data_IF_596037585887
#
_entry.id   IF_596037585887
#
_cell.length_a   1.000
_cell.length_b   1.000
_cell.length_c   1.000
_cell.angle_alpha   90.00
_cell.angle_beta   90.00
_cell.angle_gamma   90.00
#
_symmetry.space_group_name_H-M   'P 1'
#
loop_
_entity.id
_entity.type
_entity.pdbx_description
1 polymer ?
#
# COMPACT_ATOMS: atom_id res chain seq x y z
N UNK A 1 56.59 -28.62 38.05
CA UNK A 1 55.19 -28.56 37.44
C UNK A 1 55.02 -27.44 37.73
N UNK A 2 55.06 -26.81 36.06
CA UNK A 2 54.16 -25.32 35.67
C UNK A 2 54.23 -24.12 36.34
N UNK A 3 55.14 -23.76 36.35
CA UNK A 3 55.43 -22.21 37.16
C UNK A 3 55.97 -20.81 35.94
N UNK A 4 54.97 -21.02 34.88
CA UNK A 4 55.38 -20.49 33.87
C UNK A 4 54.75 -19.48 32.51
N UNK A 5 53.40 -19.72 32.79
CA UNK A 5 52.51 -19.44 31.32
C UNK A 5 51.38 -18.55 32.15
N UNK A 6 50.82 -18.03 33.61
CA UNK A 6 50.46 -17.66 33.75
C UNK A 6 50.43 -15.97 33.76
N UNK A 7 51.70 -15.46 33.51
CA UNK A 7 51.87 -14.15 33.21
C UNK A 7 51.71 -13.81 31.82
N UNK A 8 51.85 -14.52 30.59
CA UNK A 8 51.38 -14.58 29.18
C UNK A 8 50.56 -14.97 28.96
N UNK A 9 49.36 -15.92 29.55
CA UNK A 9 48.10 -15.93 29.97
C UNK A 9 47.47 -13.98 30.57
N UNK A 10 47.59 -13.42 31.28
CA UNK A 10 47.96 -12.28 31.86
C UNK A 10 47.41 -11.41 30.75
N UNK A 11 48.76 -11.36 30.10
CA UNK A 11 49.01 -10.37 28.99
C UNK A 11 48.47 -10.76 27.35
N UNK A 12 47.81 -11.58 26.95
CA UNK A 12 46.89 -12.30 26.41
C UNK A 12 45.23 -12.00 26.67
N UNK A 13 45.27 -12.39 28.04
CA UNK A 13 43.89 -11.26 28.19
C UNK A 13 43.93 -9.80 28.50
N UNK A 14 44.22 -9.14 28.80
CA UNK A 14 44.75 -8.13 28.66
C UNK A 14 44.44 -7.74 27.52
N UNK A 15 45.22 -7.93 26.35
CA UNK A 15 45.24 -7.49 25.20
C UNK A 15 43.49 -7.56 24.45
N UNK A 16 42.65 -8.58 25.13
CA UNK A 16 41.59 -8.79 24.05
C UNK A 16 40.99 -7.36 24.72
N UNK A 17 41.06 -6.89 25.97
CA UNK A 17 40.51 -6.06 26.38
C UNK A 17 40.55 -4.28 25.57
N UNK A 18 41.86 -4.61 24.95
CA UNK A 18 42.05 -3.12 24.07
C UNK A 18 41.38 -3.15 22.58
N UNK A 19 40.68 -4.01 22.26
CA UNK A 19 40.56 -4.02 20.72
C UNK A 19 39.36 -3.27 21.19
N UNK A 20 39.37 -2.37 21.02
CA UNK A 20 38.50 -1.09 21.01
C UNK A 20 37.83 -1.54 19.23
N UNK A 21 36.96 -1.64 18.80
CA UNK A 21 36.13 -1.58 17.91
C UNK A 21 36.34 0.10 17.36
N UNK A 22 37.23 0.05 16.70
CA UNK A 22 36.44 1.77 15.76
C UNK A 22 35.68 1.51 15.12
N UNK A 23 34.46 2.50 15.48
CA UNK A 23 32.83 2.72 14.63
C UNK A 23 33.94 2.55 13.43
N UNK A 24 33.41 2.05 12.06
CA UNK A 24 33.85 2.21 10.91
C UNK A 24 32.51 3.63 10.55
N UNK A 25 33.48 4.73 10.82
CA UNK A 25 33.17 5.98 10.07
C UNK A 25 32.82 6.07 8.43
N UNK A 26 31.58 5.45 8.95
CA UNK A 26 30.60 5.66 7.16
C UNK A 26 31.05 7.09 6.96
N UNK A 27 31.85 7.32 6.25
CA UNK A 27 32.51 8.87 5.55
C UNK A 27 31.25 8.75 4.59
N UNK A 28 30.06 9.16 5.25
CA UNK A 28 28.40 8.94 4.00
C UNK A 28 28.84 9.72 3.32
N UNK A 29 28.28 8.76 1.79
CA UNK A 29 28.24 9.14 0.55
C UNK A 29 27.75 10.66 0.91
N UNK A 30 28.69 12.07 0.38
CA UNK A 30 28.72 13.07 0.62
C UNK A 30 27.21 13.72 0.94
N UNK A 31 27.15 13.92 2.37
CA UNK A 31 25.81 14.34 2.39
C UNK A 31 25.47 16.26 1.77
N UNK A 32 26.96 16.27 1.35
CA UNK A 32 27.30 17.84 1.22
C UNK A 32 26.54 17.77 -0.62
N UNK A 33 26.38 16.75 -1.40
CA UNK A 33 25.75 16.78 -2.57
C UNK A 33 24.44 17.01 -3.18
N UNK A 34 24.50 18.13 -3.86
CA UNK A 34 23.16 18.36 -4.40
C UNK A 34 21.99 17.55 -4.47
N UNK A 35 20.78 18.13 -4.11
CA UNK A 35 20.15 17.39 -3.77
C UNK A 35 19.47 16.47 -4.90
N UNK A 36 19.60 15.05 -5.56
CA UNK A 36 18.95 14.45 -6.29
C UNK A 36 17.62 14.43 -6.82
N UNK A 37 17.41 15.03 -8.59
CA UNK A 37 15.89 14.59 -8.52
C UNK A 37 15.02 13.24 -8.05
N UNK A 38 14.15 13.01 -8.11
CA UNK A 38 13.83 11.93 -8.37
C UNK A 38 12.03 11.77 -8.62
N UNK A 39 12.10 10.86 -9.62
CA UNK A 39 10.78 11.05 -10.38
C UNK A 39 9.94 9.80 -10.58
N UNK A 40 8.40 9.68 -9.29
CA UNK A 40 7.88 8.83 -9.43
C UNK A 40 6.57 8.93 -10.49
N UNK A 41 6.48 8.17 -11.53
CA UNK A 41 5.48 8.53 -12.79
C UNK A 41 5.09 7.57 -13.29
N UNK A 42 3.72 7.16 -13.35
CA UNK A 42 3.23 5.88 -14.25
C UNK A 42 1.79 6.59 -15.19
N UNK A 43 2.50 6.02 -16.67
CA UNK A 43 1.35 6.26 -17.67
C UNK A 43 0.80 4.82 -17.91
N UNK A 44 -0.39 5.17 -17.86
CA UNK A 44 -1.74 3.57 -18.56
C UNK A 44 -2.04 4.08 -19.64
N UNK A 45 -3.03 2.61 -19.96
CA UNK A 45 -3.65 2.77 -21.25
C UNK A 45 -5.30 2.70 -20.57
N UNK A 46 -5.38 3.21 -18.92
CA UNK A 46 -6.99 3.32 -18.36
C UNK A 46 -7.28 4.98 -18.31
N UNK A 47 -8.26 5.46 -18.92
CA UNK A 47 -9.00 6.40 -18.50
C UNK A 47 -8.88 6.90 -17.19
N UNK A 48 -8.05 7.74 -16.87
CA UNK A 48 -8.15 8.36 -15.37
C UNK A 48 -7.19 9.46 -15.26
N UNK A 49 -6.50 9.85 -13.85
CA UNK A 49 -5.88 11.08 -13.64
C UNK A 49 -4.64 10.04 -13.18
N UNK A 50 -3.70 10.41 -14.21
CA UNK A 50 -2.25 9.51 -13.69
C UNK A 50 -1.11 10.90 -13.04
N UNK A 51 -0.86 10.72 -11.94
CA UNK A 51 -0.02 11.38 -10.98
C UNK A 51 1.22 11.25 -11.05
N UNK A 52 2.28 12.33 -11.37
CA UNK A 52 3.67 12.42 -11.61
C UNK A 52 4.19 13.15 -10.31
N UNK A 53 4.61 12.13 -9.37
CA UNK A 53 5.13 12.66 -7.78
C UNK A 53 6.96 13.40 -8.47
N UNK A 54 7.40 14.73 -8.31
CA UNK A 54 8.79 14.77 -8.08
C UNK A 54 9.06 15.25 -6.53
N UNK A 55 10.13 14.68 -6.19
CA UNK A 55 10.93 14.87 -5.16
C UNK A 55 12.57 15.14 -5.35
N UNK A 56 12.83 15.64 -4.15
CA UNK A 56 14.33 15.67 -3.89
C UNK A 56 14.52 14.55 -2.93
N UNK A 57 15.75 13.77 -2.86
CA UNK A 57 16.63 13.49 -2.33
C UNK A 57 16.67 13.79 -1.23
N UNK A 58 16.68 13.00 0.37
CA UNK A 58 17.10 14.02 1.52
C UNK A 58 18.19 12.67 2.34
N UNK A 59 18.36 13.37 3.16
CA UNK A 59 19.95 12.92 3.89
C UNK A 59 18.54 11.78 5.03
N UNK A 60 19.39 10.63 5.62
CA UNK A 60 19.20 9.79 6.45
C UNK A 60 18.51 10.78 8.11
N UNK A 61 17.38 10.43 8.24
CA UNK A 61 16.96 11.16 9.54
C UNK A 61 16.70 12.42 9.60
N UNK A 62 16.33 12.96 7.73
CA UNK A 62 14.90 13.99 7.66
C UNK A 62 13.88 13.31 7.47
N UNK A 63 12.57 13.49 8.24
CA UNK A 63 11.47 12.97 8.18
C UNK A 63 10.35 13.70 6.75
N UNK A 64 10.66 14.69 6.33
CA UNK A 64 9.82 15.32 5.55
C UNK A 64 10.46 16.02 3.60
N UNK A 65 9.77 15.04 3.54
CA UNK A 65 9.94 14.56 1.90
C UNK A 65 10.15 16.24 0.76
N UNK A 66 11.15 16.60 0.46
CA UNK A 66 10.93 17.94 -0.28
C UNK A 66 10.92 17.69 -1.08
N UNK A 67 9.77 18.37 -2.22
CA UNK A 67 8.91 18.38 -3.27
C UNK A 67 9.21 19.03 -4.32
N UNK A 68 8.95 18.60 -5.50
CA UNK A 68 9.76 20.02 -6.36
C UNK A 68 8.79 20.56 -7.12
N UNK A 69 8.37 22.17 -6.75
CA UNK A 69 7.01 22.80 -7.01
C UNK A 69 7.48 23.43 -7.84
N UNK A 70 6.06 23.85 -9.09
CA UNK A 70 5.82 24.61 -10.25
C UNK A 70 6.91 24.34 -11.13
N UNK A 71 7.83 23.04 -11.26
CA UNK A 71 7.71 22.81 -12.73
C UNK A 71 7.26 22.90 -13.64
N UNK A 72 7.64 22.53 -15.28
CA UNK A 72 6.68 22.63 -16.38
C UNK A 72 6.71 21.13 -16.41
N UNK A 73 5.77 20.13 -16.52
CA UNK A 73 6.12 18.72 -16.76
C UNK A 73 4.84 18.75 -18.01
N UNK A 74 5.63 17.59 -18.46
CA UNK A 74 4.70 17.18 -20.18
C UNK A 74 5.39 15.70 -20.40
N UNK A 75 4.21 15.33 -20.50
CA UNK A 75 4.08 13.48 -21.62
C UNK A 75 3.77 14.04 -23.04
N UNK A 76 4.92 13.72 -23.88
CA UNK A 76 4.72 13.93 -25.23
C UNK A 76 4.84 12.45 -25.94
N UNK A 77 3.84 12.01 -26.89
CA UNK A 77 3.78 11.11 -27.30
C UNK A 77 4.51 10.83 -28.95
N UNK A 78 5.02 9.95 -29.11
CA UNK A 78 5.16 9.44 -30.30
C UNK A 78 4.89 10.32 -31.86
N UNK A 79 3.33 10.77 -31.93
CA UNK A 79 2.98 11.24 -33.00
C UNK A 79 2.73 12.31 -32.99
N UNK A 80 3.46 13.13 -31.58
CA UNK A 80 4.29 14.54 -31.66
C UNK A 80 3.16 15.54 -30.13
N UNK A 81 1.77 14.47 -30.19
CA UNK A 81 1.08 15.45 -29.19
C UNK A 81 1.78 15.54 -28.05
N UNK A 82 1.94 16.98 -27.35
CA UNK A 82 2.15 17.17 -25.83
C UNK A 82 0.97 17.56 -25.04
N UNK A 83 0.97 16.67 -24.20
CA UNK A 83 0.29 16.84 -23.35
C UNK A 83 1.08 17.85 -21.77
N UNK A 84 0.84 18.94 -20.78
CA UNK A 84 0.88 19.09 -19.81
C UNK A 84 0.26 19.37 -18.75
N UNK A 85 0.72 18.70 -18.00
CA UNK A 85 0.18 18.37 -16.47
C UNK A 85 -0.07 19.60 -15.49
N UNK A 86 -1.26 19.67 -14.70
CA UNK A 86 -1.39 20.73 -13.97
C UNK A 86 -0.63 19.88 -12.71
N UNK A 87 -0.35 21.03 -11.95
CA UNK A 87 0.38 20.87 -10.28
C UNK A 87 -0.59 21.41 -9.42
N UNK A 88 -1.37 19.73 -8.75
CA UNK A 88 -2.33 20.35 -7.76
C UNK A 88 -2.00 20.35 -6.27
N UNK A 89 -0.96 20.01 -5.86
CA UNK A 89 -0.23 19.72 -4.72
C UNK A 89 1.14 20.26 -4.79
N UNK A 90 2.35 20.49 -4.09
CA UNK A 90 3.62 20.70 -3.88
C UNK A 90 3.79 19.67 -4.92
N UNK A 91 5.11 19.37 -5.72
CA UNK A 91 5.44 18.11 -6.49
C UNK A 91 4.84 17.20 -7.23
N UNK A 92 3.20 17.37 -6.97
CA UNK A 92 2.23 16.41 -7.57
C UNK A 92 1.70 17.00 -8.89
N UNK A 93 1.90 16.20 -9.66
CA UNK A 93 1.35 17.11 -11.06
C UNK A 93 0.73 16.08 -12.14
N UNK A 94 -0.75 16.00 -12.69
CA UNK A 94 -1.50 14.89 -12.91
C UNK A 94 -2.00 15.62 -14.04
N UNK A 95 -2.63 14.39 -15.10
CA UNK A 95 -3.23 14.98 -16.09
C UNK A 95 -4.74 14.14 -16.32
N UNK A 96 -5.09 15.43 -16.80
CA UNK A 96 -6.88 15.17 -17.23
C UNK A 96 -7.32 13.63 -16.58
N UNK A 97 -8.78 13.92 -15.68
CA UNK A 97 -9.39 12.55 -15.28
C UNK A 97 -9.57 11.95 -16.31
N UNK A 98 -9.36 12.08 -17.88
CA UNK A 98 -9.84 11.40 -19.34
C UNK A 98 -8.63 11.20 -19.82
N UNK A 99 -7.74 11.37 -19.47
CA UNK A 99 -6.44 10.73 -20.42
C UNK A 99 -6.05 9.53 -20.29
N UNK A 100 -5.54 9.04 -21.09
CA UNK A 100 -4.76 8.01 -21.33
C UNK A 100 -4.23 7.38 -22.80
N UNK A 101 -2.77 6.52 -22.24
CA UNK A 101 -2.33 6.09 -22.81
C UNK A 101 -2.52 5.13 -24.49
N UNK A 102 -2.36 5.44 -25.22
CA UNK A 102 -2.59 4.59 -26.45
C UNK A 102 -1.79 3.12 -26.53
N UNK A 103 -2.23 1.94 -26.50
CA UNK A 103 -1.02 0.87 -26.94
C UNK A 103 -0.66 0.71 -28.27
N UNK A 104 0.86 0.34 -28.25
CA UNK A 104 1.68 0.46 -29.40
C UNK A 104 2.11 2.20 -29.49
N UNK A 105 1.78 3.26 -28.99
CA UNK A 105 2.11 4.45 -29.40
C UNK A 105 3.56 4.49 -28.35
N UNK A 106 4.56 5.26 -28.18
CA UNK A 106 5.69 5.58 -27.66
C UNK A 106 5.53 7.37 -26.88
N UNK A 107 6.06 7.20 -25.71
CA UNK A 107 6.12 7.99 -24.58
C UNK A 107 6.87 8.77 -23.99
N UNK A 108 7.69 9.98 -23.75
CA UNK A 108 8.55 10.66 -22.73
C UNK A 108 7.95 11.19 -22.18
N UNK A 109 8.45 11.61 -21.08
CA UNK A 109 8.54 12.54 -19.95
C UNK A 109 9.73 13.81 -19.97
N UNK A 110 8.85 14.97 -19.80
CA UNK A 110 10.11 16.04 -19.46
C UNK A 110 9.13 16.71 -18.78
N UNK A 111 10.83 17.33 -17.93
CA UNK A 111 10.11 18.05 -16.30
C UNK A 111 11.33 19.22 -16.92
N UNK A 112 11.06 20.44 -16.47
CA UNK A 112 11.84 21.33 -16.68
C UNK A 112 11.22 22.61 -15.32
N UNK A 113 12.43 22.38 -14.19
CA UNK A 113 11.94 23.13 -13.07
C UNK A 113 12.13 24.64 -13.28
N UNK A 114 11.94 25.34 -12.55
CA UNK A 114 11.83 26.78 -11.86
C UNK A 114 13.11 26.96 -11.74
N UNK A 115 14.51 26.74 -11.43
CA UNK A 115 15.88 26.70 -11.33
C UNK A 115 16.44 26.74 -13.00
N UNK A 116 15.33 25.84 -14.13
CA UNK A 116 15.77 26.08 -15.39
C UNK A 116 16.33 24.89 -15.56
N UNK A 117 16.55 23.61 -14.93
CA UNK A 117 16.79 22.52 -15.37
C UNK A 117 15.79 21.59 -16.15
N UNK A 118 16.23 20.96 -16.77
CA UNK A 118 15.79 19.85 -17.70
C UNK A 118 16.31 18.77 -17.66
N UNK A 119 15.03 17.54 -17.82
CA UNK A 119 15.17 16.62 -17.67
C UNK A 119 14.19 15.56 -18.74
N UNK A 120 14.73 14.53 -19.08
CA UNK A 120 14.17 13.51 -20.21
C UNK A 120 13.76 12.37 -19.80
N UNK A 121 12.73 11.78 -19.86
CA UNK A 121 12.92 10.18 -20.22
C UNK A 121 13.51 9.77 -21.45
N UNK A 122 13.74 8.45 -21.19
CA UNK A 122 14.14 7.66 -22.44
C UNK A 122 12.97 7.41 -23.18
N UNK A 123 12.79 6.95 -24.21
CA UNK A 123 11.27 6.91 -24.58
C UNK A 123 10.64 5.12 -24.45
N UNK A 124 9.42 5.55 -23.92
CA UNK A 124 9.20 3.77 -23.52
C UNK A 124 7.88 3.29 -24.00
N UNK A 125 7.49 2.90 -24.85
CA UNK A 125 6.06 2.08 -25.66
C UNK A 125 5.36 1.22 -24.84
N UNK A 126 3.98 1.92 -25.11
CA UNK A 126 2.80 1.39 -24.20
C UNK A 126 2.66 -0.20 -24.58
N UNK A 127 3.28 -1.15 -23.97
CA UNK A 127 2.67 -2.65 -24.41
C UNK A 127 1.44 -3.19 -23.99
N UNK A 128 0.78 -3.74 -24.72
CA UNK A 128 -0.49 -4.38 -24.36
C UNK A 128 -0.26 -5.19 -22.99
N UNK A 129 -1.25 -5.61 -22.23
CA UNK A 129 -1.28 -6.25 -21.43
C UNK A 129 -2.32 -7.43 -21.51
N UNK A 130 -1.16 -8.60 -21.16
CA UNK A 130 -2.25 -9.59 -21.55
C UNK A 130 -2.96 -10.21 -20.07
N UNK A 131 -4.47 -10.91 -20.97
CA UNK A 131 -5.03 -10.73 -19.72
C UNK A 131 -5.14 -12.06 -18.69
N UNK A 132 -5.36 -11.62 -17.83
CA UNK A 132 -5.03 -12.93 -16.34
C UNK A 132 -6.23 -13.55 -16.83
N UNK A 133 -5.54 -15.28 -16.99
CA UNK A 133 -6.48 -16.48 -17.49
C UNK A 133 -7.08 -16.87 -15.92
N UNK A 134 -6.84 -17.06 -14.94
CA UNK A 134 -6.95 -17.43 -13.69
C UNK A 134 -6.68 -16.68 -12.65
N UNK A 135 -7.54 -16.30 -11.28
CA UNK A 135 -7.33 -15.65 -10.40
C UNK A 135 -7.98 -16.54 -9.35
N UNK A 136 -7.39 -17.01 -7.97
CA UNK A 136 -8.00 -18.04 -7.21
C UNK A 136 -6.75 -18.40 -5.96
N UNK A 137 -7.42 -18.89 -4.79
CA UNK A 137 -6.96 -18.71 -3.91
C UNK A 137 -6.91 -20.07 -3.34
N UNK A 138 -5.60 -20.50 -2.04
CA UNK A 138 -5.60 -21.67 -1.48
C UNK A 138 -5.56 -21.44 -0.01
N UNK A 139 -5.80 -21.83 0.72
CA UNK A 139 -5.48 -21.95 2.24
C UNK A 139 -4.47 -22.71 2.48
N UNK A 140 -3.43 -22.04 3.01
CA UNK A 140 -1.90 -22.24 3.42
C UNK A 140 -1.41 -21.79 4.50
N UNK A 141 -0.29 -21.74 4.93
CA UNK A 141 0.66 -21.77 6.06
C UNK A 141 1.81 -21.24 5.51
N UNK A 142 1.83 -19.77 5.65
CA UNK A 142 3.48 -18.98 5.22
C UNK A 142 4.17 -18.59 6.30
N UNK A 143 5.37 -18.56 6.59
CA UNK A 143 6.13 -17.67 7.29
C UNK A 143 5.40 -16.24 7.48
N UNK A 144 5.75 -15.47 8.22
CA UNK A 144 5.52 -14.29 8.86
C UNK A 144 6.85 -13.24 8.11
N UNK A 145 7.31 -12.65 6.67
CA UNK A 145 8.31 -11.59 7.12
C UNK A 145 8.62 -11.04 7.99
N UNK A 146 7.57 -10.50 9.13
CA UNK A 146 8.61 -9.65 9.96
C UNK A 146 9.08 -10.57 10.64
N UNK A 147 8.10 -11.35 11.50
CA UNK A 147 7.93 -12.19 12.75
C UNK A 147 9.08 -13.38 12.86
N UNK A 148 8.76 -14.36 10.95
CA UNK A 148 9.24 -15.33 11.21
C UNK A 148 7.97 -16.42 11.28
N UNK A 149 6.84 -16.17 12.50
CA UNK A 149 5.92 -17.01 12.88
C UNK A 149 5.16 -17.47 11.56
N UNK A 150 4.49 -18.64 11.84
CA UNK A 150 3.67 -19.42 10.76
C UNK A 150 2.53 -18.83 11.18
N UNK A 151 1.79 -18.05 9.74
CA UNK A 151 0.71 -17.48 9.55
C UNK A 151 -0.04 -18.41 9.05
N UNK A 152 -1.83 -18.42 8.98
CA UNK A 152 -3.09 -19.33 8.12
C UNK A 152 -3.20 -18.00 7.85
N UNK A 153 -3.83 -18.69 6.16
CA UNK A 153 -4.26 -17.21 5.16
C UNK A 153 -4.42 -18.24 4.16
N UNK A 154 -5.40 -17.44 3.25
CA UNK A 154 -5.51 -17.67 1.74
C UNK A 154 -4.40 -16.92 1.44
N UNK A 155 -3.60 -18.12 0.29
CA UNK A 155 -2.47 -17.10 -0.85
C UNK A 155 -3.33 -17.30 -2.35
N UNK A 156 -3.48 -16.16 -2.78
CA UNK A 156 -3.98 -15.68 -3.97
C UNK A 156 -2.80 -16.13 -5.15
N UNK A 157 -3.09 -16.57 -5.69
CA UNK A 157 -2.52 -16.94 -7.12
C UNK A 157 -3.27 -16.19 -8.52
N UNK A 158 -2.46 -16.38 -9.55
CA UNK A 158 -2.79 -16.37 -10.84
C UNK A 158 -2.29 -17.14 -12.07
N UNK A 159 -2.89 -17.29 -13.01
CA UNK A 159 -2.28 -18.38 -14.38
C UNK A 159 -2.39 -16.62 -15.22
N UNK A 160 -0.89 -16.64 -16.17
CA UNK A 160 -1.13 -15.78 -17.22
C UNK A 160 -0.58 -16.40 -18.42
N UNK A 161 -1.06 -16.10 -19.42
CA UNK A 161 -0.56 -16.90 -20.88
C UNK A 161 -0.31 -15.61 -21.76
N UNK A 162 1.01 -14.86 -22.44
CA UNK A 162 1.23 -14.11 -23.03
C UNK A 162 1.75 -14.65 -24.64
N UNK A 163 1.34 -15.94 -24.84
CA UNK A 163 2.15 -16.19 -26.05
C UNK A 163 2.03 -15.70 -27.63
N UNK A 164 0.82 -14.86 -27.24
CA UNK A 164 0.70 -14.07 -28.37
C UNK A 164 0.99 -12.41 -28.24
N UNK A 165 1.55 -11.99 -27.57
CA UNK A 165 1.89 -10.16 -26.89
C UNK A 165 3.69 -10.55 -26.54
N UNK A 166 4.01 -9.61 -26.95
CA UNK A 166 5.19 -9.46 -26.94
C UNK A 166 6.37 -8.78 -25.70
N UNK A 167 5.28 -8.84 -24.67
CA UNK A 167 5.91 -8.33 -23.02
C UNK A 167 6.66 -9.82 -22.16
N UNK A 168 7.09 -9.64 -21.70
CA UNK A 168 6.97 -10.59 -20.46
C UNK A 168 7.99 -10.55 -19.24
N UNK A 169 7.22 -9.25 -19.03
CA UNK A 169 8.11 -8.59 -17.27
C UNK A 169 6.55 -7.52 -17.53
N UNK A 170 6.44 -8.38 -15.87
CA UNK A 170 5.23 -7.61 -15.15
C UNK A 170 5.31 -7.01 -14.04
N UNK A 171 4.57 -5.85 -13.50
CA UNK A 171 4.25 -5.57 -12.28
C UNK A 171 2.94 -5.70 -11.65
N UNK A 172 2.63 -6.25 -10.37
CA UNK A 172 1.48 -6.49 -10.08
C UNK A 172 1.06 -5.32 -8.92
N UNK A 173 -0.46 -4.99 -8.78
CA UNK A 173 -1.22 -4.16 -7.96
C UNK A 173 -1.96 -5.08 -7.62
N UNK A 174 -2.44 -5.26 -6.11
CA UNK A 174 -3.90 -6.03 -6.01
C UNK A 174 -4.15 -4.51 -4.91
N UNK A 175 -5.87 -4.74 -5.65
CA UNK A 175 -6.88 -3.82 -4.79
C UNK A 175 -7.60 -4.57 -4.43
N UNK A 176 -8.20 -4.28 -2.86
CA UNK A 176 -9.34 -5.24 -1.87
C UNK A 176 -10.12 -3.82 -1.59
N UNK A 177 -11.34 -4.57 -1.77
CA UNK A 177 -12.50 -3.94 -0.74
C UNK A 177 -13.40 -4.90 -0.35
N UNK A 178 -13.49 -4.82 0.98
CA UNK A 178 -14.16 -5.40 1.61
C UNK A 178 -15.32 -5.11 2.11
N UNK A 179 -16.47 -5.33 2.20
CA UNK A 179 -17.63 -5.75 3.00
C UNK A 179 -17.54 -5.82 4.95
N UNK A 180 -17.90 -4.19 5.21
CA UNK A 180 -17.37 -3.95 6.69
C UNK A 180 -19.11 -4.12 7.21
N UNK A 181 -18.90 -4.59 8.60
CA UNK A 181 -20.05 -5.18 9.44
C UNK A 181 -19.67 -4.08 10.52
N UNK A 182 -20.33 -3.74 11.60
CA UNK A 182 -19.93 -3.23 13.09
C UNK A 182 -21.43 -4.34 13.61
N UNK A 183 -20.68 -4.77 14.58
CA UNK A 183 -21.49 -6.19 15.68
C UNK A 183 -22.73 -5.42 16.32
N UNK A 184 -22.73 -3.83 16.80
CA UNK A 184 -23.79 -3.28 17.63
C UNK A 184 -24.19 -2.35 16.81
N UNK A 185 -24.63 -2.05 15.59
CA UNK A 185 -24.98 -1.18 14.92
C UNK A 185 -26.23 0.09 15.25
N UNK A 186 -25.48 1.44 16.13
CA UNK A 186 -26.31 2.30 16.75
C UNK A 186 -28.01 2.88 16.42
N UNK A 187 -28.04 2.19 16.95
CA UNK A 187 -30.09 2.20 16.70
C UNK A 187 -30.52 3.82 17.30
N UNK A 188 -29.67 4.63 17.48
CA UNK A 188 -30.37 6.21 18.60
C UNK A 188 -29.19 6.78 18.01
N UNK A 189 -29.44 8.11 17.40
CA UNK A 189 -28.22 9.18 18.10
C UNK A 189 -28.30 10.34 18.45
N UNK A 190 -27.33 11.16 18.97
CA UNK A 190 -27.98 12.43 19.81
C UNK A 190 -28.30 13.27 18.60
N UNK A 191 -29.21 14.26 18.95
CA UNK A 191 -29.36 15.59 18.82
C UNK A 191 -29.40 16.68 19.20
N UNK A 192 -28.41 17.15 19.19
CA UNK A 192 -27.72 18.37 19.55
C UNK A 192 -28.67 19.74 20.11
N UNK A 193 -29.64 19.42 19.19
CA UNK A 193 -30.82 20.61 18.56
C UNK A 193 -31.78 20.07 19.28
N UNK A 194 -32.31 19.54 19.70
CA UNK A 194 -33.63 18.89 20.59
C UNK A 194 -33.11 18.22 21.84
N UNK A 195 -32.18 18.26 22.13
CA UNK A 195 -30.98 17.61 22.93
C UNK A 195 -31.76 16.10 23.81
N UNK A 196 -32.27 15.45 22.93
CA UNK A 196 -32.52 13.86 22.73
C UNK A 196 -31.95 12.80 21.84
N UNK A 197 -32.10 11.37 22.17
CA UNK A 197 -31.55 10.55 21.50
C UNK A 197 -32.87 10.37 20.20
N UNK A 198 -32.26 10.43 19.40
CA UNK A 198 -33.52 10.03 18.32
C UNK A 198 -33.53 8.43 17.73
N UNK A 199 -34.04 7.81 17.45
CA UNK A 199 -34.45 6.29 16.98
C UNK A 199 -33.77 6.37 15.28
N UNK A 200 -32.99 5.73 14.88
CA UNK A 200 -32.79 5.65 13.81
C UNK A 200 -34.07 4.68 13.02
N UNK A 201 -34.52 5.47 11.50
CA UNK A 201 -35.07 4.89 10.51
C UNK A 201 -34.33 3.83 9.76
N UNK A 202 -34.80 3.15 9.58
CA UNK A 202 -34.49 1.84 8.83
C UNK A 202 -33.06 1.92 7.68
N UNK A 203 -33.78 2.82 7.09
CA UNK A 203 -32.56 3.29 6.27
C UNK A 203 -31.33 3.94 6.23
N UNK A 204 -31.63 4.75 7.44
CA UNK A 204 -30.08 5.22 8.27
C UNK A 204 -29.68 4.36 9.06
N UNK A 205 -30.10 3.36 9.88
CA UNK A 205 -29.50 1.98 10.55
C UNK A 205 -28.78 1.09 9.51
N UNK A 206 -29.11 0.89 8.07
CA UNK A 206 -28.63 0.29 7.51
C UNK A 206 -26.85 0.77 6.90
N UNK A 207 -27.46 2.34 6.94
CA UNK A 207 -25.99 3.18 6.99
C UNK A 207 -24.75 2.74 7.56
N UNK A 208 -25.39 2.42 9.45
CA UNK A 208 -24.14 2.61 9.81
C UNK A 208 -23.98 1.16 10.49
N UNK A 209 -24.24 0.35 9.89
CA UNK A 209 -24.35 -1.13 9.96
C UNK A 209 -23.60 -1.53 9.18
N UNK A 210 -23.39 -1.42 7.69
CA UNK A 210 -22.94 -2.07 6.31
C UNK A 210 -22.19 -0.45 6.28
N UNK A 211 -20.68 -1.31 5.37
CA UNK A 211 -20.04 0.05 4.51
C UNK A 211 -18.84 -1.08 3.68
N UNK A 212 -18.09 -0.37 2.83
CA UNK A 212 -17.25 -0.61 2.43
C UNK A 212 -16.21 -0.11 2.64
N UNK A 213 -14.61 -0.71 3.05
CA UNK A 213 -13.36 -0.89 2.87
C UNK A 213 -12.80 -0.97 2.29
N UNK A 214 -11.69 -0.49 1.55
CA UNK A 214 -10.44 -0.90 0.82
C UNK A 214 -9.19 -0.66 1.38
N UNK A 215 -8.48 -1.47 0.44
CA UNK A 215 -6.90 -1.33 0.65
C UNK A 215 -6.13 -1.38 -0.45
N UNK A 216 -4.81 -1.18 -0.67
CA UNK A 216 -4.21 -1.19 -2.44
C UNK A 216 -2.25 -1.49 -1.55
N UNK A 217 -2.01 -1.96 -2.28
CA UNK A 217 -0.67 -3.17 -2.56
C UNK A 217 0.41 -2.07 -2.12
N UNK A 218 0.97 -1.99 -0.82
CA UNK A 218 2.11 -0.96 -0.82
C UNK A 218 3.53 -2.17 -1.01
N UNK A 219 3.95 -3.29 -1.23
CA UNK A 219 4.71 -3.71 -1.65
C UNK A 219 4.88 -3.91 -3.42
N UNK A 220 6.43 -3.78 -3.79
CA UNK A 220 6.42 -4.02 -5.14
C UNK A 220 6.77 -5.50 -5.11
N UNK A 221 5.82 -6.28 -6.11
CA UNK A 221 5.29 -7.27 -6.93
C UNK A 221 5.85 -7.24 -8.34
N UNK A 222 7.21 -7.67 -8.68
CA UNK A 222 7.45 -8.15 -10.10
C UNK A 222 7.49 -9.09 -10.48
N UNK A 223 7.45 -9.83 -11.77
CA UNK A 223 7.24 -11.17 -12.44
C UNK A 223 7.51 -11.69 -13.63
N UNK A 224 8.49 -12.45 -13.89
CA UNK A 224 8.47 -12.69 -15.41
C UNK A 224 8.71 -14.00 -15.36
N UNK A 225 8.68 -14.58 -16.56
CA UNK A 225 8.95 -15.96 -16.77
C UNK A 225 10.37 -16.16 -17.99
N UNK A 226 10.97 -15.10 -18.11
CA UNK A 226 12.61 -14.74 -18.66
C UNK A 226 13.16 -15.84 -18.23
N UNK A 227 13.47 -16.92 -16.97
CA UNK A 227 13.99 -17.78 -16.31
C UNK A 227 13.80 -19.23 -17.16
N UNK A 228 12.32 -19.59 -17.42
CA UNK A 228 11.77 -20.21 -17.76
C UNK A 228 11.42 -21.15 -19.06
N UNK A 229 11.61 -19.80 -19.78
CA UNK A 229 11.60 -19.72 -21.18
C UNK A 229 10.35 -20.09 -22.40
N UNK A 230 9.26 -19.98 -21.16
CA UNK A 230 7.78 -20.44 -21.61
C UNK A 230 6.97 -18.89 -21.39
N UNK A 231 5.91 -18.42 -22.65
CA UNK A 231 5.23 -17.22 -22.21
C UNK A 231 4.47 -17.74 -21.02
N UNK A 232 4.07 -18.05 -20.06
CA UNK A 232 3.47 -18.37 -19.33
C UNK A 232 3.75 -17.84 -18.05
N UNK A 233 3.11 -17.78 -17.06
CA UNK A 233 3.40 -18.17 -15.90
C UNK A 233 2.59 -18.77 -15.38
N UNK A 234 2.15 -19.41 -14.14
CA UNK A 234 1.57 -20.51 -13.78
C UNK A 234 1.43 -20.10 -12.17
N UNK A 235 0.20 -20.31 -11.64
CA UNK A 235 0.39 -20.21 -9.95
C UNK A 235 1.63 -19.59 -9.11
N UNK A 236 1.40 -18.40 -9.93
CA UNK A 236 2.09 -16.75 -9.54
C UNK A 236 1.49 -16.21 -8.10
N UNK A 237 1.88 -16.36 -7.15
CA UNK A 237 1.39 -16.03 -5.48
C UNK A 237 1.55 -14.23 -6.09
N UNK A 238 0.79 -13.59 -5.90
CA UNK A 238 0.01 -12.04 -5.71
C UNK A 238 -0.33 -11.27 -4.38
N UNK A 239 -0.91 -12.06 -3.70
CA UNK A 239 -1.05 -11.54 -2.48
C UNK A 239 -1.50 -12.56 -1.47
N UNK A 240 -0.97 -12.66 -0.47
CA UNK A 240 -1.42 -13.26 0.72
C UNK A 240 -1.96 -12.59 1.94
N UNK A 241 -3.13 -13.28 1.93
CA UNK A 241 -4.10 -12.80 2.97
C UNK A 241 -4.40 -13.97 4.32
N UNK A 242 -3.79 -13.13 5.52
CA UNK A 242 -4.15 -13.53 6.79
C UNK A 242 -5.54 -13.40 7.48
N UNK A 243 -5.76 -15.02 7.83
CA UNK A 243 -6.86 -15.00 8.33
C UNK A 243 -7.46 -14.31 9.52
N UNK A 244 -5.98 -13.96 10.62
CA UNK A 244 -6.61 -12.94 11.62
C UNK A 244 -6.80 -11.73 10.54
N UNK A 245 -6.97 -11.05 9.54
CA UNK A 245 -7.47 -10.07 9.34
C UNK A 245 -8.90 -9.65 9.60
N UNK A 246 -9.29 -8.76 10.25
CA UNK A 246 -10.95 -8.41 10.73
C UNK A 246 -11.74 -8.33 9.48
N UNK A 247 -10.75 -7.55 8.24
CA UNK A 247 -11.74 -7.14 7.19
C UNK A 247 -12.09 -8.37 6.44
N UNK A 248 -11.60 -9.60 6.63
CA UNK A 248 -12.08 -10.87 5.55
C UNK A 248 -13.27 -11.24 6.48
N UNK A 249 -13.93 -10.63 7.60
CA UNK A 249 -15.10 -11.43 8.34
C UNK A 249 -16.18 -11.87 7.56
N UNK A 250 -16.20 -10.97 6.00
CA UNK A 250 -17.97 -11.00 5.32
C UNK A 250 -16.95 -11.37 3.38
N UNK A 251 -17.84 -10.86 2.64
CA UNK A 251 -17.34 -10.63 1.55
C UNK A 251 -16.48 -9.59 1.32
N UNK A 252 -15.42 -10.21 0.38
CA UNK A 252 -14.14 -9.30 0.10
C UNK A 252 -14.03 -9.33 -1.69
N UNK A 253 -13.86 -8.31 -2.29
CA UNK A 253 -13.54 -8.19 -3.57
C UNK A 253 -12.29 -8.33 -3.78
N UNK A 254 -11.33 -8.67 -4.17
CA UNK A 254 -9.57 -8.67 -4.72
C UNK A 254 -9.54 -8.35 -6.62
N UNK A 255 -8.91 -7.16 -6.92
CA UNK A 255 -8.83 -6.69 -8.26
C UNK A 255 -7.21 -7.38 -8.20
N UNK A 256 -6.87 -7.77 -8.84
CA UNK A 256 -5.42 -7.59 -9.35
C UNK A 256 -5.41 -7.07 -10.63
N UNK A 257 -4.46 -5.89 -10.60
CA UNK A 257 -3.85 -5.21 -12.21
C UNK A 257 -2.58 -5.82 -12.08
N UNK A 258 -2.23 -6.29 -13.41
CA UNK A 258 -1.25 -6.05 -14.15
C UNK A 258 -0.72 -5.76 -15.05
N UNK A 259 0.38 -4.70 -14.95
CA UNK A 259 1.07 -3.81 -15.90
C UNK A 259 1.77 -4.33 -16.37
N UNK A 260 1.91 -5.04 -17.95
CA UNK A 260 2.49 -4.97 -19.06
C UNK A 260 4.33 -3.60 -19.22
N UNK A 261 5.00 -3.97 -18.31
CA UNK A 261 6.41 -3.06 -18.42
C UNK A 261 7.38 -3.67 -19.23
N UNK A 262 7.83 -2.41 -19.71
CA UNK A 262 8.89 -2.25 -20.38
C UNK A 262 10.37 -3.03 -19.19
N UNK A 263 11.46 -4.01 -20.37
CA UNK A 263 12.50 -4.59 -19.35
C UNK A 263 13.25 -3.82 -18.77
N UNK A 264 13.61 -2.57 -18.93
CA UNK A 264 14.24 -1.46 -18.43
C UNK A 264 13.35 -1.08 -16.97
N UNK A 265 12.13 -1.18 -17.14
CA UNK A 265 11.32 -0.55 -15.93
C UNK A 265 11.42 -1.78 -15.14
N UNK A 266 11.20 -3.25 -15.46
CA UNK A 266 11.38 -4.08 -14.54
C UNK A 266 12.63 -4.56 -14.01
N UNK A 267 13.63 -4.56 -14.55
CA UNK A 267 14.97 -4.42 -13.87
C UNK A 267 15.30 -3.51 -12.64
N UNK A 268 14.70 -2.08 -13.24
CA UNK A 268 14.73 -1.02 -12.25
C UNK A 268 13.74 -1.68 -11.22
N UNK A 269 12.62 -1.77 -10.92
CA UNK A 269 11.85 -2.20 -9.93
C UNK A 269 12.21 -3.52 -9.12
N UNK A 270 13.23 -4.34 -10.36
CA UNK A 270 13.89 -5.64 -9.47
C UNK A 270 14.90 -5.49 -8.51
N UNK A 271 15.76 -4.13 -8.81
CA UNK A 271 16.94 -3.67 -8.04
C UNK A 271 16.46 -2.87 -6.97
N UNK A 272 15.13 -2.21 -7.00
CA UNK A 272 14.67 -1.46 -6.23
C UNK A 272 14.30 -2.34 -5.02
N UNK A 273 13.25 -3.30 -5.31
CA UNK A 273 12.97 -4.58 -4.31
C UNK A 273 13.96 -4.91 -3.61
N UNK A 274 15.13 -5.66 -4.53
CA UNK A 274 16.34 -6.54 -3.80
C UNK A 274 16.88 -5.43 -2.98
N UNK A 275 17.38 -4.11 -3.26
CA UNK A 275 17.70 -3.06 -2.62
C UNK A 275 16.98 -2.83 -0.92
N UNK A 276 15.62 -2.46 -1.25
CA UNK A 276 14.57 -2.77 -0.44
C UNK A 276 14.37 -3.88 1.15
N UNK A 277 14.86 -5.13 0.05
CA UNK A 277 14.53 -6.28 1.28
C UNK A 277 15.71 -7.08 1.44
N UNK A 278 16.70 -5.91 1.53
CA UNK A 278 18.36 -6.68 2.37
C UNK A 278 18.75 -6.01 3.76
N UNK A 279 18.26 -7.20 3.93
CA UNK A 279 18.65 -6.93 6.10
C UNK A 279 19.65 -6.69 6.43
N UNK A 280 20.68 -6.05 5.31
CA UNK A 280 21.89 -4.95 6.36
C UNK A 280 22.81 -6.34 6.50
N UNK A 281 23.17 -8.02 6.10
CA UNK A 281 23.67 -8.55 6.68
C UNK A 281 25.27 -8.12 6.05
N UNK A 282 25.90 -8.79 6.82
CA UNK A 282 27.73 -8.59 6.10
C UNK A 282 28.01 -9.40 5.44
N UNK A 283 26.66 -10.33 4.61
CA UNK A 283 26.56 -11.21 3.34
C UNK A 283 26.13 -10.62 2.47
N UNK A 284 25.29 -9.46 2.50
CA UNK A 284 24.30 -9.29 2.07
C UNK A 284 25.31 -8.89 0.38
N UNK A 285 24.58 -9.57 -0.91
CA UNK A 285 24.95 -9.59 -2.44
C UNK A 285 25.65 -7.42 -2.33
N UNK A 286 26.64 -7.13 -2.61
CA UNK A 286 27.35 -5.64 -3.18
C UNK A 286 26.12 -5.17 -3.76
N UNK A 287 25.19 -3.85 -3.34
CA UNK A 287 24.25 -3.32 -3.73
C UNK A 287 24.43 -2.66 -5.34
N UNK A 288 23.58 -2.85 -6.50
CA UNK A 288 24.29 -1.91 -7.79
C UNK A 288 23.28 -1.07 -7.81
N UNK A 289 24.15 -0.15 -8.46
CA UNK A 289 23.12 1.41 -8.66
C UNK A 289 21.44 0.88 -9.04
N UNK A 290 20.61 1.85 -8.34
CA UNK A 290 19.05 2.01 -9.22
C UNK A 290 19.52 3.12 -10.01
N UNK A 291 19.14 2.65 -11.16
CA UNK A 291 19.26 3.95 -12.24
C UNK A 291 17.78 3.48 -12.93
N UNK A 292 17.40 5.07 -13.02
CA UNK A 292 16.03 4.85 -13.90
C UNK A 292 16.28 4.83 -15.60
N UNK A 293 15.33 6.10 -16.04
CA UNK A 293 15.39 5.70 -17.05
C UNK A 293 14.83 7.40 -17.97
N UNK A 294 15.72 8.28 -16.87
CA UNK A 294 15.81 9.72 -16.59
C UNK A 294 16.80 9.99 -16.53
N UNK A 295 17.07 11.22 -17.79
CA UNK A 295 18.33 11.99 -17.47
C UNK A 295 18.60 13.71 -17.67
N UNK A 296 19.56 14.22 -17.03
CA UNK A 296 19.67 15.70 -17.05
C UNK A 296 20.13 16.05 -18.33
N UNK A 297 19.01 16.82 -18.99
CA UNK A 297 19.57 17.40 -20.03
C UNK A 297 20.28 19.12 -19.99
N UNK A 298 20.55 19.63 -18.47
CA UNK A 298 21.05 20.29 -18.59
C UNK A 298 22.62 20.27 -17.98
N UNK A 299 23.01 19.23 -17.43
CA UNK A 299 24.01 18.42 -16.88
C UNK A 299 23.79 16.86 -17.11
N UNK A 300 24.49 16.77 -18.27
CA UNK A 300 24.85 15.00 -18.64
C UNK A 300 25.49 14.33 -17.38
N UNK A 301 26.51 14.82 -16.00
CA UNK A 301 26.62 14.67 -15.49
C UNK A 301 26.03 13.88 -14.00
N UNK A 302 24.67 15.02 -14.13
CA UNK A 302 23.79 15.08 -12.90
C UNK A 302 23.30 13.73 -13.29
N UNK A 303 23.12 13.32 -11.43
CA UNK A 303 22.46 11.91 -11.64
C UNK A 303 20.96 11.83 -11.20
N UNK A 304 19.87 11.64 -11.67
CA UNK A 304 18.40 11.62 -11.75
C UNK A 304 18.29 10.08 -11.08
N UNK A 305 16.85 10.11 -10.06
CA UNK A 305 16.48 8.82 -9.76
C UNK A 305 14.74 8.96 -10.04
N UNK A 306 14.43 7.63 -9.61
CA UNK A 306 13.08 7.39 -10.46
C UNK A 306 13.07 6.93 -11.74
N UNK A 307 11.78 6.41 -12.24
CA UNK A 307 11.43 5.82 -13.37
C UNK A 307 10.13 6.24 -13.68
N UNK A 308 9.85 6.68 -15.17
CA UNK A 308 8.83 6.83 -16.07
C UNK A 308 8.64 5.26 -16.66
N UNK A 309 7.31 4.68 -16.04
CA UNK A 309 7.02 3.54 -16.17
C UNK A 309 5.59 4.19 -17.39
N UNK A 310 5.56 3.71 -18.66
CA UNK A 310 4.54 3.42 -19.56
C UNK A 310 4.21 1.83 -19.49
N UNK A 311 2.69 1.89 -19.38
CA UNK A 311 2.54 0.17 -19.47
C UNK A 311 1.43 0.43 -19.74
N UNK A 312 0.82 -0.93 -20.71
CA UNK A 312 -0.76 -1.26 -20.73
C UNK A 312 -1.35 -2.19 -19.11
N UNK A 313 -2.15 -1.68 -19.11
CA UNK A 313 -3.14 -2.55 -17.84
C UNK A 313 -4.23 -3.23 -18.26
N UNK A 314 -4.21 -5.40 -17.12
CA UNK A 314 -4.90 -5.85 -17.68
C UNK A 314 -5.48 -6.33 -16.37
N UNK A 315 -6.93 -6.27 -16.00
CA UNK A 315 -7.29 -6.66 -14.76
C UNK A 315 -8.27 -7.53 -14.35
N UNK A 316 -7.82 -8.59 -13.23
CA UNK A 316 -8.75 -9.57 -13.26
C UNK A 316 -9.32 -9.39 -11.32
N UNK A 317 -10.71 -9.45 -11.41
CA UNK A 317 -12.02 -9.62 -9.92
C UNK A 317 -12.09 -10.76 -9.72
N UNK A 318 -11.66 -11.08 -8.60
CA UNK A 318 -12.65 -12.46 -7.68
C UNK A 318 -13.51 -11.83 -6.48
N UNK A 319 -13.99 -13.23 -6.11
CA UNK A 319 -14.57 -12.56 -4.83
C UNK A 319 -14.28 -13.93 -4.23
N UNK A 320 -13.79 -13.29 -2.49
CA UNK A 320 -13.55 -14.36 -1.47
C UNK A 320 -14.25 -13.98 -0.54
N UNK A 321 -14.88 -15.34 -0.04
CA UNK A 321 -15.80 -15.04 1.36
C UNK A 321 -15.44 -16.16 1.76
N UNK A 322 -15.22 -15.83 3.43
CA UNK A 322 -14.51 -16.77 4.36
C UNK A 322 -15.28 -18.34 4.41
N UNK A 323 -16.30 -18.08 4.30
CA UNK A 323 -17.36 -18.90 4.67
C UNK A 323 -16.91 -20.08 3.48
N UNK A 324 -16.18 -20.01 2.61
CA UNK A 324 -16.10 -20.77 1.89
C UNK A 324 -14.93 -21.85 2.20
N UNK A 325 -14.30 -21.00 2.56
CA UNK A 325 -12.96 -22.00 3.26
C UNK A 325 -12.99 -22.74 4.65
N UNK A 326 -14.09 -22.80 5.42
CA UNK A 326 -14.41 -22.92 6.57
C UNK A 326 -14.15 -24.50 6.87
N UNK A 327 -14.58 -25.35 5.48
CA UNK A 327 -14.53 -26.57 5.46
C UNK A 327 -12.33 -27.04 5.12
N UNK A 328 -11.31 -26.22 4.50
CA UNK A 328 -10.15 -25.88 4.67
C UNK A 328 -9.42 -25.52 5.91
N UNK A 329 -10.36 -25.29 6.87
CA UNK A 329 -10.05 -25.19 8.51
C UNK A 329 -10.09 -23.52 8.59
N UNK A 330 -10.23 -22.75 7.79
CA UNK A 330 -10.11 -21.17 7.86
C UNK A 330 -10.61 -20.87 9.36
N UNK A 331 -10.67 -20.26 9.90
CA UNK A 331 -10.77 -19.39 11.40
C UNK A 331 -11.24 -18.10 10.93
N UNK A 332 -12.88 -18.13 10.63
CA UNK A 332 -13.54 -16.54 10.73
C UNK A 332 -12.54 -15.59 11.76
N UNK A 333 -12.36 -14.75 11.51
CA UNK A 333 -11.81 -13.68 12.65
C UNK A 333 -12.85 -13.29 13.02
N UNK A 334 -12.50 -13.15 14.61
CA UNK A 334 -14.12 -12.36 15.30
C UNK A 334 -13.68 -10.94 14.79
N UNK A 335 -15.19 -10.41 14.54
CA UNK A 335 -15.05 -8.92 14.46
C UNK A 335 -14.91 -8.12 15.47
N UNK A 336 -13.67 -7.48 15.65
CA UNK A 336 -13.56 -6.70 16.61
C UNK A 336 -13.50 -7.22 17.74
N UNK A 337 -11.56 -7.80 18.50
CA UNK A 337 -12.01 -8.39 19.85
C UNK A 337 -12.34 -7.40 20.34
N UNK A 338 -12.18 -5.93 20.14
CA UNK A 338 -12.49 -4.64 20.94
C UNK A 338 -14.01 -4.26 21.41
N UNK A 339 -14.82 -5.37 20.86
CA UNK A 339 -16.27 -4.51 20.61
C UNK A 339 -16.64 -5.33 21.72
N UNK A 340 -16.36 -7.01 21.94
CA UNK A 340 -16.96 -7.31 23.32
C UNK A 340 -17.30 -7.05 24.64
N UNK A 341 -18.73 -6.94 24.37
CA UNK A 341 -19.93 -6.54 25.40
C UNK A 341 -19.72 -6.85 27.22
N UNK A 342 -19.32 -8.21 26.95
CA UNK A 342 -18.39 -9.05 28.35
C UNK A 342 -17.39 -8.61 28.91
N UNK A 343 -16.60 -8.03 28.25
CA UNK A 343 -15.57 -7.28 28.49
C UNK A 343 -15.68 -5.94 29.60
N UNK A 344 -15.12 -6.05 30.73
CA UNK A 344 -15.41 -5.01 31.55
C UNK A 344 -15.12 -3.51 30.92
N UNK A 345 -15.81 -2.44 30.84
CA UNK A 345 -15.08 -1.45 30.63
C UNK A 345 -15.44 -0.62 28.79
N UNK A 346 -15.99 -1.72 28.01
CA UNK A 346 -16.78 -0.98 27.22
C UNK A 346 -17.79 -0.48 26.62
N UNK A 347 -18.88 -1.15 27.33
CA UNK A 347 -19.86 -0.43 27.69
C UNK A 347 -20.21 0.23 28.80
N UNK A 348 -20.71 1.67 28.48
CA UNK A 348 -21.35 2.71 29.31
C UNK A 348 -23.00 2.68 29.27
N UNK A 349 -23.78 3.01 30.82
CA UNK A 349 -24.82 2.76 30.92
C UNK A 349 -25.78 3.82 31.22
N UNK A 350 -25.98 4.60 30.52
CA UNK A 350 -26.33 6.50 30.90
C UNK A 350 -27.78 6.33 31.34
N UNK A 351 -28.10 6.55 32.37
CA UNK A 351 -30.05 7.04 32.41
C UNK A 351 -30.45 7.83 31.42
N UNK A 352 -31.83 8.11 30.65
CA UNK A 352 -32.13 9.08 30.17
C UNK A 352 -31.98 10.60 31.12
N UNK A 353 -32.37 10.43 32.12
CA UNK A 353 -31.93 11.82 32.68
C UNK A 353 -30.50 12.42 32.86
N UNK A 354 -29.73 11.13 32.38
CA UNK A 354 -28.29 12.13 32.67
C UNK A 354 -27.63 12.16 31.22
N UNK A 355 -28.32 11.31 30.09
CA UNK A 355 -27.76 11.74 28.60
C UNK A 355 -27.27 13.35 28.40
N UNK A 356 -28.00 14.32 28.39
CA UNK A 356 -27.82 15.70 28.35
C UNK A 356 -26.26 15.84 28.61
N UNK A 357 -25.98 16.02 30.10
CA UNK A 357 -24.94 15.77 30.71
C UNK A 357 -23.37 14.70 30.19
N UNK A 358 -23.84 13.57 29.60
CA UNK A 358 -22.97 12.72 29.34
C UNK A 358 -22.47 13.25 27.90
N UNK A 359 -23.55 13.91 26.84
CA UNK A 359 -23.08 14.34 25.27
C UNK A 359 -22.40 15.68 25.90
N UNK A 360 -22.69 16.76 26.98
CA UNK A 360 -22.00 17.84 27.01
C UNK A 360 -20.57 17.32 27.76
N UNK A 361 -20.47 16.03 27.73
CA UNK A 361 -18.81 16.22 28.70
C UNK A 361 -17.74 15.53 27.48
N UNK A 362 -16.54 15.63 27.94
CA UNK A 362 -15.68 14.51 27.16
C UNK A 362 -15.96 13.18 27.41
N UNK A 363 -16.91 12.65 27.93
CA UNK A 363 -17.13 10.98 28.33
C UNK A 363 -18.01 10.45 27.12
N UNK A 364 -18.41 11.01 26.31
CA UNK A 364 -19.10 10.55 24.97
C UNK A 364 -18.14 10.56 23.67
N UNK A 365 -16.74 11.40 23.78
CA UNK A 365 -15.74 11.52 22.74
C UNK A 365 -15.82 10.09 22.29
N UNK A 366 -15.54 9.74 20.87
CA UNK A 366 -15.62 8.21 20.55
C UNK A 366 -17.09 7.42 20.84
N UNK A 367 -17.94 7.81 21.29
CA UNK A 367 -18.77 6.70 21.85
C UNK A 367 -20.12 7.24 20.83
N UNK A 368 -21.00 5.44 20.21
CA UNK A 368 -22.40 5.36 19.83
C UNK A 368 -23.11 4.94 20.56
N UNK A 369 -24.62 5.32 20.74
CA UNK A 369 -25.50 4.57 21.28
C UNK A 369 -26.55 3.36 20.43
N UNK A 370 -25.33 2.46 20.90
CA UNK A 370 -26.00 1.11 20.35
C UNK A 370 -27.73 0.86 20.86
N UNK A 371 -28.11 0.69 21.56
CA UNK A 371 -29.47 0.80 22.05
C UNK A 371 -29.75 1.27 23.25
N UNK A 372 -31.69 0.83 23.53
CA UNK A 372 -32.23 1.91 24.52
C UNK A 372 -32.70 0.39 25.25
N UNK A 373 -32.34 0.01 26.89
CA UNK A 373 -33.38 -0.94 27.75
C UNK A 373 -34.29 -0.36 28.26
N UNK A 374 -35.35 -0.56 27.78
CA UNK A 374 -36.75 -0.40 28.56
C UNK A 374 -36.68 -0.59 29.53
N UNK A 375 -36.87 -1.66 30.12
CA UNK A 375 -36.53 -2.39 31.24
C UNK A 375 -35.97 -1.62 32.62
N UNK A 376 -34.66 -1.41 32.35
CA UNK A 376 -33.90 -0.56 33.04
C UNK A 376 -33.16 1.19 32.80
N UNK A 377 -34.42 1.93 31.81
CA UNK A 377 -34.19 3.03 31.51
C UNK A 377 -32.94 3.54 31.02
N UNK A 378 -31.95 2.57 30.62
CA UNK A 378 -30.58 3.08 30.12
C UNK A 378 -30.53 3.20 28.72
N UNK A 379 -29.74 4.21 28.43
CA UNK A 379 -29.30 3.92 27.13
C UNK A 379 -27.86 3.41 27.44
N UNK A 380 -27.16 2.34 26.13
CA UNK A 380 -26.31 1.45 26.43
C UNK A 380 -25.26 2.32 25.47
N UNK A 381 -24.29 2.30 25.74
CA UNK A 381 -23.15 3.25 25.01
C UNK A 381 -22.18 2.66 24.54
N UNK A 382 -21.54 2.04 23.30
CA UNK A 382 -20.37 1.96 22.77
C UNK A 382 -19.22 2.47 22.20
N UNK A 383 -17.73 2.18 21.93
CA UNK A 383 -16.85 3.04 21.27
C UNK A 383 -17.51 2.89 19.49
N UNK A 384 -17.78 4.19 18.94
CA UNK A 384 -18.02 4.35 17.91
C UNK A 384 -17.83 3.60 16.87
N UNK A 385 -16.59 2.49 16.60
CA UNK A 385 -15.79 1.83 15.38
C UNK A 385 -16.57 0.44 15.22
N UNK A 386 -17.33 0.24 17.33
CA UNK A 386 -18.27 -0.82 17.04
C UNK A 386 -19.77 -0.77 17.03
N UNK A 387 -20.23 0.77 16.47
CA UNK A 387 -21.43 0.82 15.85
C UNK A 387 -21.54 1.75 15.59
N UNK A 388 -20.51 2.20 14.18
CA UNK A 388 -20.62 2.90 13.45
C UNK A 388 -19.90 2.64 12.24
N UNK A 389 -19.97 1.56 11.53
CA UNK A 389 -19.01 1.75 10.23
C UNK A 389 -18.28 2.85 9.31
N UNK A 390 -19.22 4.05 9.43
CA UNK A 390 -18.90 4.67 8.48
C UNK A 390 -17.86 5.66 8.53
N UNK A 391 -16.91 5.52 9.94
CA UNK A 391 -16.15 6.44 11.02
C UNK A 391 -14.89 5.85 9.91
N UNK A 392 -14.94 4.18 9.00
CA UNK A 392 -13.89 3.55 8.69
C UNK A 392 -13.96 3.12 7.10
N UNK A 393 -15.06 3.44 6.58
CA UNK A 393 -15.92 3.17 5.14
C UNK A 393 -16.53 3.87 4.95
N UNK A 394 -17.05 3.64 3.95
CA UNK A 394 -17.91 4.42 2.42
C UNK A 394 -18.95 3.45 2.15
N UNK A 395 -20.39 4.22 2.91
CA UNK A 395 -22.04 3.27 2.50
C UNK A 395 -21.84 3.17 1.00
N UNK A 396 -21.32 4.24 -0.14
CA UNK A 396 -21.81 3.98 -1.58
C UNK A 396 -20.90 2.07 -1.86
N UNK A 397 -22.00 1.76 -2.28
CA UNK A 397 -21.89 0.34 -2.96
C UNK A 397 -20.87 0.04 -4.58
N UNK A 398 -19.65 -0.16 -4.22
CA UNK A 398 -18.78 -0.32 -5.25
C UNK A 398 -19.83 -0.78 -6.70
N UNK A 399 -19.55 -0.15 -8.05
CA UNK A 399 -20.29 -0.44 -8.96
C UNK A 399 -20.07 -2.19 -9.17
N UNK A 400 -19.06 -2.84 -9.24
CA UNK A 400 -18.64 -3.93 -9.40
C UNK A 400 -18.68 -5.00 -8.14
N UNK A 401 -20.20 -4.70 -6.69
CA UNK A 401 -20.40 -5.03 -6.02
C UNK A 401 -21.23 -5.92 -6.57
N UNK A 402 -22.00 -5.99 -7.34
CA UNK A 402 -23.36 -6.67 -7.62
C UNK A 402 -22.93 -7.91 -8.09
#
# INVERSE_FOLDING_TARGET
>A
MMRGNKNKINLLILAVLFACIEPYDYNSIDINGDPLLVVDAVLTNEAKVHNILLSYTYGLGTRDLTTVDGAIVSIESGDGNIVTLTEWQPGNYATASTYEGIVGESYRLRIKTKNGHEYLSTEQTLNAAPPIDSLYGRYLQLPSKESGELLNGVQLFIDTDWSDYEVSTFRYVWEETYEWRVPYASSYFWDEKTETAIARATTDLLSVEKCFRGDTSNSLLVGSSLELNKPKLTEFPVHFINEDDPNLAFKTAVNIKQYAVSTDTYQYYKRLKENNESGGSLFDKQKGNIVGNIEALTDPQESVMGNFEVSGVSSKLAFFESRNFLAEGFNIPPLFRGCNISINGIADSIPTSDLENYFSSYLSAGKGIWTFDLALGLYVMLPEGCTDCRIQGNIEVPNFWE
#
